data_IF_899400106170
#
_entry.id   IF_899400106170
#
_cell.length_a   1.000
_cell.length_b   1.000
_cell.length_c   1.000
_cell.angle_alpha   90.00
_cell.angle_beta   90.00
_cell.angle_gamma   90.00
#
_symmetry.space_group_name_H-M   'P 1'
#
loop_
_entity.id
_entity.type
_entity.pdbx_description
1 polymer ?
#
# COMPACT_ATOMS: atom_id res chain seq x y z
N UNK A 1 -6.71 20.03 12.13
CA UNK A 1 -6.03 20.01 10.91
C UNK A 1 -7.18 19.07 10.04
N UNK A 2 -7.10 19.32 8.78
CA UNK A 2 -7.91 18.22 7.68
C UNK A 2 -7.26 17.21 7.99
N UNK A 3 -8.39 15.87 8.06
CA UNK A 3 -7.55 14.37 7.86
C UNK A 3 -7.01 14.58 6.54
N UNK A 4 -6.00 14.32 6.52
CA UNK A 4 -5.03 14.03 5.15
C UNK A 4 -5.88 13.27 4.43
N UNK A 5 -6.27 13.19 3.08
CA UNK A 5 -7.04 12.71 2.57
C UNK A 5 -6.33 11.63 1.86
N UNK A 6 -5.94 10.63 3.07
CA UNK A 6 -5.87 9.38 3.08
C UNK A 6 -6.40 8.43 2.18
N UNK A 7 -5.83 7.52 1.25
CA UNK A 7 -6.44 6.52 0.19
C UNK A 7 -5.87 5.48 1.04
N UNK A 8 -6.86 4.54 1.64
CA UNK A 8 -6.48 2.70 1.42
C UNK A 8 -6.48 1.88 0.32
N UNK A 9 -5.22 1.75 0.40
CA UNK A 9 -5.07 0.93 -0.56
C UNK A 9 -4.43 -0.89 -0.32
N UNK A 10 -4.93 -1.82 -0.53
CA UNK A 10 -4.15 -3.26 -0.76
C UNK A 10 -4.11 -4.01 -2.08
N UNK A 11 -2.52 -4.97 -1.81
CA UNK A 11 -2.24 -5.06 -2.87
C UNK A 11 -2.10 -6.81 -3.16
N UNK A 12 -3.10 -7.29 -4.37
CA UNK A 12 -3.31 -8.16 -4.54
C UNK A 12 -2.11 -9.24 -5.12
N UNK A 13 -2.12 -10.14 -4.86
CA UNK A 13 -1.06 -11.08 -5.18
C UNK A 13 -1.57 -12.50 -6.30
N UNK A 14 -0.45 -13.01 -7.35
CA UNK A 14 -0.42 -14.19 -8.01
C UNK A 14 -1.51 -14.85 -7.47
N UNK A 15 -1.01 -15.63 -6.38
CA UNK A 15 -1.78 -16.26 -5.75
C UNK A 15 -3.49 -16.42 -5.28
N UNK A 16 -3.96 -14.54 -5.56
CA UNK A 16 -4.88 -14.64 -5.12
C UNK A 16 -5.11 -13.70 -3.50
N UNK A 17 -4.05 -13.79 -2.73
CA UNK A 17 -4.12 -13.20 -1.25
C UNK A 17 -3.37 -11.56 -1.39
N UNK A 18 -3.97 -11.17 -0.03
CA UNK A 18 -3.97 -9.60 -0.20
C UNK A 18 -2.64 -9.31 0.50
N UNK A 19 -2.12 -7.97 0.50
CA UNK A 19 -0.63 -7.26 1.37
C UNK A 19 -1.77 -6.10 1.65
N UNK A 20 -1.42 -6.05 2.98
CA UNK A 20 -2.53 -4.48 3.29
C UNK A 20 -3.90 -5.17 4.22
N UNK A 21 -4.78 -4.32 4.30
CA UNK A 21 -4.47 -2.73 3.81
C UNK A 21 -3.85 -1.42 4.49
N UNK A 22 -3.22 -0.76 4.21
CA UNK A 22 -2.46 0.66 4.56
C UNK A 22 -2.90 2.11 3.94
N UNK A 23 -3.17 2.88 4.80
CA UNK A 23 -3.34 3.85 4.21
C UNK A 23 -2.34 5.06 3.69
N UNK A 24 -2.27 6.02 2.38
CA UNK A 24 -1.00 6.13 1.82
C UNK A 24 -2.05 8.15 1.69
N UNK A 25 -1.15 9.00 1.67
CA UNK A 25 -1.17 10.33 0.96
C UNK A 25 -1.19 10.61 -0.15
N UNK A 26 -2.28 10.90 -0.67
CA UNK A 26 -2.62 10.99 -2.51
C UNK A 26 -1.01 11.59 -3.19
N UNK A 27 -0.20 12.06 -2.44
CA UNK A 27 1.05 12.92 -2.96
C UNK A 27 1.89 10.90 -2.91
N UNK A 28 2.11 10.25 -2.41
CA UNK A 28 2.61 9.27 -2.34
C UNK A 28 3.27 8.82 -3.62
N UNK A 29 4.60 8.47 -4.16
CA UNK A 29 4.76 7.95 -4.84
C UNK A 29 4.55 5.95 -5.12
N UNK A 30 4.91 5.80 -6.05
CA UNK A 30 4.76 4.63 -6.53
C UNK A 30 5.74 3.83 -6.12
N UNK A 31 7.07 4.25 -6.06
CA UNK A 31 8.35 3.78 -5.70
C UNK A 31 8.12 3.12 -4.16
N UNK A 32 7.37 4.52 -3.69
CA UNK A 32 7.33 3.78 -2.31
C UNK A 32 6.27 2.48 -2.03
N UNK A 33 5.16 2.60 -2.72
CA UNK A 33 4.19 1.73 -2.94
C UNK A 33 4.67 0.56 -3.34
N UNK A 34 5.87 0.25 -4.12
CA UNK A 34 6.78 -0.89 -4.48
C UNK A 34 7.50 -1.09 -3.35
N UNK A 35 8.39 -0.50 -2.79
CA UNK A 35 8.98 -0.52 -1.72
C UNK A 35 8.52 -1.59 -0.56
N UNK A 36 7.03 -0.53 -0.04
CA UNK A 36 6.29 -1.27 0.74
C UNK A 36 5.86 -3.17 0.58
N UNK A 37 5.49 -3.29 -0.54
CA UNK A 37 5.09 -4.92 -1.55
C UNK A 37 5.84 -5.41 -0.71
N UNK A 38 7.51 -4.76 -1.17
CA UNK A 38 8.77 -5.90 -1.01
C UNK A 38 8.76 -6.13 0.19
N UNK A 39 8.87 -5.50 1.24
CA UNK A 39 8.57 -5.19 2.51
C UNK A 39 8.44 -6.21 3.36
N UNK A 40 6.71 -6.02 3.01
CA UNK A 40 5.87 -6.84 3.14
C UNK A 40 5.49 -8.36 2.67
N UNK A 41 6.27 -8.80 1.93
CA UNK A 41 5.99 -9.84 1.23
C UNK A 41 6.08 -10.93 1.87
N UNK A 42 5.10 -12.10 1.49
CA UNK A 42 4.72 -13.02 2.18
C UNK A 42 6.01 -14.21 1.99
N UNK A 43 6.58 -14.37 3.65
CA UNK A 43 7.20 -16.07 3.00
C UNK A 43 6.88 -16.86 2.66
#
# INVERSE_FOLDING_TARGET
>A
MPEEDLVELKFRLYDGSDIGPFRYSPASTVAMLKERIVAEWPK
#
